data_IF_083748883833
#
_entry.id   IF_083748883833
#
_cell.length_a   1.000
_cell.length_b   1.000
_cell.length_c   1.000
_cell.angle_alpha   90.00
_cell.angle_beta   90.00
_cell.angle_gamma   90.00
#
_symmetry.space_group_name_H-M   'P 1'
#
loop_
_entity.id
_entity.type
_entity.pdbx_description
1 polymer ?
#
# COMPACT_ATOMS: atom_id res chain seq x y z
N UNK A 1 -7.53 8.08 -35.58
CA UNK A 1 -8.75 8.11 -34.91
C UNK A 1 -8.22 8.35 -33.75
N UNK A 2 -8.04 8.65 -32.58
CA UNK A 2 -8.06 8.40 -31.46
C UNK A 2 -9.11 7.53 -30.65
N UNK A 3 -8.94 6.37 -30.05
CA UNK A 3 -9.86 6.36 -29.16
C UNK A 3 -9.80 7.09 -27.59
N UNK A 4 -10.91 6.66 -26.93
CA UNK A 4 -11.11 7.58 -25.92
C UNK A 4 -10.86 6.69 -24.54
N UNK A 5 -9.79 5.82 -25.08
CA UNK A 5 -9.24 4.83 -23.48
C UNK A 5 -7.80 4.99 -23.89
N UNK A 6 -7.32 5.02 -25.12
CA UNK A 6 -5.76 5.50 -25.19
C UNK A 6 -5.75 6.62 -24.71
N UNK A 7 -6.59 7.95 -25.36
CA UNK A 7 -6.39 9.17 -24.43
C UNK A 7 -6.57 9.88 -23.39
N UNK A 8 -7.23 8.66 -22.47
CA UNK A 8 -7.65 8.82 -21.47
C UNK A 8 -6.14 7.94 -20.20
N UNK A 9 -5.50 6.88 -21.51
CA UNK A 9 -4.85 6.34 -20.34
C UNK A 9 -3.23 7.57 -20.58
N UNK A 10 -3.02 8.35 -21.67
CA UNK A 10 -2.02 9.20 -22.27
C UNK A 10 -2.06 9.74 -21.48
N UNK A 11 -3.47 10.69 -20.91
CA UNK A 11 -3.47 11.89 -20.02
C UNK A 11 -3.29 11.71 -18.21
N UNK A 12 -3.70 10.42 -17.95
CA UNK A 12 -3.88 10.07 -16.84
C UNK A 12 -2.17 10.02 -16.47
N UNK A 13 -1.09 9.95 -17.20
CA UNK A 13 0.28 10.43 -16.63
C UNK A 13 0.89 12.08 -16.56
N UNK A 14 -0.41 12.81 -16.67
CA UNK A 14 -0.23 14.26 -16.03
C UNK A 14 -0.98 14.26 -14.66
N UNK A 15 -0.28 14.43 -13.35
CA UNK A 15 -0.75 14.63 -11.94
C UNK A 15 -1.12 15.83 -12.25
N UNK A 16 -2.35 16.51 -11.48
CA UNK A 16 -2.94 17.21 -11.28
C UNK A 16 -3.60 17.70 -10.09
N UNK A 17 -3.09 18.45 -9.17
CA UNK A 17 -3.85 19.21 -8.17
C UNK A 17 -5.63 18.61 -7.95
N UNK A 18 -6.05 18.55 -6.65
CA UNK A 18 -7.70 18.81 -6.32
C UNK A 18 -8.04 19.57 -5.85
N UNK A 19 -9.27 19.98 -6.73
CA UNK A 19 -9.91 21.33 -5.53
C UNK A 19 -11.48 21.04 -6.06
N UNK A 20 -11.99 21.80 -4.87
CA UNK A 20 -13.42 21.68 -4.68
C UNK A 20 -13.95 22.89 -5.15
N UNK A 21 -14.69 22.99 -6.30
CA UNK A 21 -15.01 24.54 -6.79
C UNK A 21 -16.56 24.59 -6.17
N UNK A 22 -16.82 25.24 -5.04
CA UNK A 22 -18.00 25.70 -4.26
C UNK A 22 -19.03 27.08 -4.64
N UNK A 23 -20.28 26.77 -4.30
CA UNK A 23 -20.88 27.97 -4.65
C UNK A 23 -22.35 27.75 -4.29
N UNK A 24 -23.23 28.89 -4.65
CA UNK A 24 -24.55 28.56 -4.22
C UNK A 24 -25.63 28.71 -5.16
N UNK A 25 -26.27 27.99 -4.94
CA UNK A 25 -27.84 28.08 -6.01
C UNK A 25 -28.71 29.13 -5.57
N UNK A 26 -29.56 29.26 -6.08
CA UNK A 26 -30.58 30.81 -6.29
C UNK A 26 -31.43 30.27 -4.81
N UNK A 27 -31.38 29.63 -4.50
CA UNK A 27 -31.93 29.43 -2.57
C UNK A 27 -31.41 29.59 -1.77
N UNK A 28 -29.53 29.52 -2.30
CA UNK A 28 -28.75 30.03 -1.14
C UNK A 28 -28.09 28.14 -0.42
N UNK A 29 -28.22 27.35 -1.41
CA UNK A 29 -27.87 25.57 -1.01
C UNK A 29 -26.45 26.04 -1.41
N UNK A 30 -25.72 24.97 -0.51
CA UNK A 30 -24.24 25.03 -1.08
C UNK A 30 -24.18 23.88 -2.11
N UNK A 31 -23.15 24.39 -3.32
CA UNK A 31 -23.25 23.66 -4.50
C UNK A 31 -22.14 23.02 -4.20
N UNK A 32 -21.02 22.01 -4.76
CA UNK A 32 -19.70 22.03 -5.34
C UNK A 32 -19.40 20.96 -6.31
N UNK A 33 -18.34 20.85 -6.78
CA UNK A 33 -18.20 20.07 -7.71
C UNK A 33 -16.86 19.52 -7.71
N UNK A 34 -15.96 18.57 -7.72
CA UNK A 34 -14.12 18.32 -7.71
C UNK A 34 -14.18 18.20 -8.70
N UNK A 35 -12.90 18.96 -8.97
CA UNK A 35 -12.12 19.07 -10.38
C UNK A 35 -10.64 18.90 -10.22
N UNK A 36 -9.91 18.60 -11.51
CA UNK A 36 -8.78 18.34 -11.66
C UNK A 36 -7.73 19.11 -12.69
N UNK A 37 -8.63 19.87 -13.20
CA UNK A 37 -8.53 21.37 -14.11
C UNK A 37 -7.81 22.41 -13.71
N UNK A 38 -7.58 23.10 -12.33
CA UNK A 38 -7.96 24.12 -11.80
C UNK A 38 -6.66 24.23 -12.42
N UNK A 39 -6.67 25.83 -12.41
CA UNK A 39 -5.16 26.54 -12.86
C UNK A 39 -5.17 27.54 -12.99
N UNK A 40 -4.05 28.23 -12.77
CA UNK A 40 -3.99 30.20 -12.82
C UNK A 40 -3.53 30.64 -14.27
N UNK A 41 -3.95 31.88 -14.66
CA UNK A 41 -4.13 32.08 -15.91
C UNK A 41 -3.31 33.25 -16.21
N UNK A 42 -3.44 34.38 -15.51
CA UNK A 42 -2.64 35.44 -15.84
C UNK A 42 -2.42 36.32 -14.26
N UNK A 43 -1.63 36.89 -14.00
CA UNK A 43 -1.50 37.87 -12.56
C UNK A 43 -2.18 39.08 -12.85
N UNK A 44 -2.16 39.74 -14.15
CA UNK A 44 -2.83 41.09 -14.11
C UNK A 44 -3.51 41.20 -15.54
N UNK A 45 -4.99 41.00 -15.68
CA UNK A 45 -5.71 40.88 -14.11
C UNK A 45 -5.71 39.84 -13.79
N UNK A 46 -5.89 39.31 -12.37
CA UNK A 46 -5.65 38.08 -11.75
C UNK A 46 -6.75 37.27 -12.30
N UNK A 47 -6.63 35.94 -12.89
CA UNK A 47 -7.38 35.03 -13.60
C UNK A 47 -6.64 33.53 -13.24
N UNK A 48 -7.89 32.66 -13.33
CA UNK A 48 -7.87 31.13 -12.93
C UNK A 48 -8.74 30.87 -13.52
N UNK A 49 -8.58 29.65 -13.96
CA UNK A 49 -9.92 28.21 -15.05
C UNK A 49 -9.46 27.34 -14.03
N UNK A 50 -11.06 26.64 -14.73
CA UNK A 50 -11.03 25.37 -14.49
C UNK A 50 -12.09 24.62 -15.50
N UNK A 51 -12.67 23.61 -16.07
CA UNK A 51 -12.95 22.87 -16.51
C UNK A 51 -13.91 22.15 -16.41
N UNK A 52 -15.73 22.66 -16.19
CA UNK A 52 -16.43 21.49 -16.28
C UNK A 52 -17.05 21.18 -17.30
N UNK A 53 -17.59 19.66 -17.11
CA UNK A 53 -18.43 19.46 -18.25
C UNK A 53 -19.61 19.76 -18.65
N UNK A 54 -20.14 20.12 -20.06
CA UNK A 54 -21.28 20.93 -20.35
C UNK A 54 -22.50 20.16 -19.94
N UNK A 55 -22.17 18.56 -19.51
CA UNK A 55 -23.61 18.02 -18.80
C UNK A 55 -23.29 17.76 -17.09
N UNK A 56 -22.79 18.71 -16.98
CA UNK A 56 -22.50 19.26 -14.82
C UNK A 56 -24.01 19.73 -14.46
N UNK A 57 -24.35 19.14 -13.77
CA UNK A 57 -25.97 19.71 -13.16
C UNK A 57 -25.42 20.62 -12.14
N UNK A 58 -23.92 20.46 -11.60
CA UNK A 58 -23.98 21.26 -10.36
C UNK A 58 -23.56 22.91 -11.13
N UNK A 59 -22.56 22.38 -11.68
CA UNK A 59 -22.02 23.63 -12.87
C UNK A 59 -23.40 24.42 -13.23
N UNK A 60 -24.28 23.96 -14.10
CA UNK A 60 -25.27 24.60 -14.64
C UNK A 60 -26.49 25.19 -13.36
N UNK A 61 -26.71 24.84 -12.07
CA UNK A 61 -26.94 25.62 -10.94
C UNK A 61 -26.25 26.80 -10.61
N UNK A 62 -24.81 26.66 -10.89
CA UNK A 62 -23.72 27.45 -9.88
C UNK A 62 -23.57 28.86 -10.81
N UNK A 63 -23.12 28.22 -11.77
CA UNK A 63 -23.18 29.64 -13.42
C UNK A 63 -23.97 30.32 -13.19
N UNK A 64 -24.82 30.46 -12.66
CA UNK A 64 -26.04 32.04 -12.78
C UNK A 64 -25.70 32.59 -11.77
N UNK A 65 -25.31 32.43 -10.41
CA UNK A 65 -24.54 33.14 -9.10
C UNK A 65 -23.68 33.86 -9.74
N UNK A 66 -22.65 33.63 -10.73
CA UNK A 66 -21.78 34.25 -11.06
C UNK A 66 -20.75 34.42 -10.54
N UNK A 67 -20.57 33.76 -9.24
CA UNK A 67 -19.85 33.65 -8.07
C UNK A 67 -19.16 32.10 -8.08
N UNK A 68 -18.33 31.96 -7.42
CA UNK A 68 -17.70 30.54 -7.27
C UNK A 68 -16.28 30.70 -6.36
N UNK A 69 -16.02 30.12 -5.38
CA UNK A 69 -14.82 29.68 -4.44
C UNK A 69 -14.00 28.70 -4.98
N UNK A 70 -12.81 28.16 -5.20
CA UNK A 70 -11.89 27.32 -5.58
C UNK A 70 -11.03 26.58 -4.06
N UNK A 71 -11.29 25.35 -3.84
CA UNK A 71 -10.90 25.16 -2.33
C UNK A 71 -9.05 23.90 -2.55
N UNK A 72 -8.28 24.71 -2.53
CA UNK A 72 -7.31 23.74 -2.57
C UNK A 72 -7.46 22.85 -2.01
N UNK A 73 -7.63 21.12 -1.64
CA UNK A 73 -7.68 20.32 -1.03
C UNK A 73 -6.63 20.05 -0.37
N UNK A 74 -6.26 19.53 0.72
CA UNK A 74 -5.48 18.88 1.50
C UNK A 74 -5.00 17.42 1.06
N UNK A 75 -3.95 17.10 1.60
CA UNK A 75 -3.73 15.31 1.20
C UNK A 75 -4.43 14.38 1.89
N UNK A 76 -4.45 14.96 3.41
CA UNK A 76 -5.46 14.58 4.77
C UNK A 76 -7.23 14.12 4.15
N UNK A 77 -7.39 15.09 3.29
CA UNK A 77 -8.94 15.48 2.93
C UNK A 77 -9.42 13.82 1.80
N UNK A 78 -8.35 13.39 1.54
CA UNK A 78 -8.70 12.42 0.12
C UNK A 78 -10.01 11.25 0.23
N UNK A 79 -10.41 10.95 1.92
CA UNK A 79 -11.33 10.34 2.70
C UNK A 79 -13.04 10.94 1.98
N UNK A 80 -12.49 12.26 2.57
CA UNK A 80 -13.69 13.59 2.32
C UNK A 80 -13.96 13.41 0.95
N UNK A 81 -12.81 13.68 0.48
CA UNK A 81 -12.84 13.64 -1.58
C UNK A 81 -13.63 12.38 -1.81
N UNK A 82 -13.69 11.24 -1.51
CA UNK A 82 -13.94 10.18 -2.08
C UNK A 82 -15.69 10.22 -2.08
N UNK A 83 -16.00 10.51 -0.05
CA UNK A 83 -17.46 10.30 -0.14
C UNK A 83 -17.74 11.76 -0.39
N UNK A 84 -17.62 12.60 -0.89
CA UNK A 84 -18.38 13.64 -1.59
C UNK A 84 -18.78 13.76 -3.12
N UNK A 85 -17.55 12.63 -3.47
CA UNK A 85 -18.12 12.19 -5.21
C UNK A 85 -19.07 10.99 -5.11
N UNK A 86 -19.24 10.29 -4.41
CA UNK A 86 -20.72 9.15 -3.95
C UNK A 86 -22.27 9.29 -3.62
N UNK A 87 -21.81 10.62 -2.41
CA UNK A 87 -23.15 11.42 -1.55
C UNK A 87 -23.74 12.15 -2.77
N UNK A 88 -25.13 11.88 -2.61
CA UNK A 88 -25.70 12.99 -3.57
C UNK A 88 -25.80 14.03 -3.61
N UNK A 89 -26.11 15.45 -4.28
CA UNK A 89 -25.66 16.68 -4.34
C UNK A 89 -26.21 17.24 -3.39
N UNK A 90 -27.20 17.30 -2.98
CA UNK A 90 -28.05 17.80 -1.56
C UNK A 90 -27.54 17.09 -0.48
N UNK A 91 -27.00 16.42 -0.43
CA UNK A 91 -26.24 15.95 1.46
C UNK A 91 -24.75 16.11 1.17
N UNK A 92 -24.47 16.56 0.11
CA UNK A 92 -22.60 16.76 -0.18
C UNK A 92 -21.91 17.71 1.03
N UNK A 93 -22.64 17.99 1.66
CA UNK A 93 -22.18 19.56 2.77
C UNK A 93 -22.95 18.87 4.08
N UNK A 94 -22.96 18.01 4.25
CA UNK A 94 -23.37 17.41 5.45
C UNK A 94 -22.46 17.34 6.31
N UNK A 95 -21.72 16.42 5.98
CA UNK A 95 -20.80 15.51 6.75
C UNK A 95 -19.29 16.60 6.36
N UNK A 96 -19.32 17.71 5.38
CA UNK A 96 -17.91 18.25 5.87
C UNK A 96 -18.20 19.95 5.81
N UNK A 97 -17.69 19.99 7.34
CA UNK A 97 -17.55 21.19 7.58
C UNK A 97 -17.09 22.57 6.52
N UNK A 98 -18.03 23.67 6.83
CA UNK A 98 -17.63 24.81 5.78
C UNK A 98 -17.98 26.01 6.51
N UNK A 99 -17.07 27.73 6.58
CA UNK A 99 -17.40 28.96 6.66
C UNK A 99 -17.45 29.63 5.21
N UNK A 100 -18.65 30.53 5.65
CA UNK A 100 -18.52 31.63 4.49
C UNK A 100 -17.09 32.30 4.63
N UNK A 101 -17.14 32.69 2.74
CA UNK A 101 -16.04 33.57 2.52
C UNK A 101 -16.84 35.08 3.04
N UNK A 102 -15.62 36.16 2.17
CA UNK A 102 -15.94 37.59 2.33
C UNK A 102 -17.55 37.73 1.25
N UNK A 103 -17.35 36.83 0.24
CA UNK A 103 -18.45 37.10 -0.39
C UNK A 103 -20.07 35.99 -0.15
N UNK A 104 -19.42 35.15 1.12
CA UNK A 104 -20.61 34.50 1.50
C UNK A 104 -20.52 32.69 0.74
N UNK A 105 -19.11 32.78 0.07
CA UNK A 105 -19.35 31.22 -0.55
C UNK A 105 -18.42 30.33 0.31
N UNK A 106 -19.18 28.82 0.13
CA UNK A 106 -18.44 27.62 1.10
C UNK A 106 -17.12 27.70 0.62
N UNK A 107 -16.04 28.17 1.82
CA UNK A 107 -14.81 27.81 2.06
C UNK A 107 -14.70 26.23 3.14
N UNK A 108 -13.73 25.02 2.11
CA UNK A 108 -13.88 23.63 3.19
C UNK A 108 -13.32 23.72 4.37
N UNK A 109 -13.17 23.92 5.38
CA UNK A 109 -12.55 23.60 6.39
C UNK A 109 -11.40 22.54 6.24
N UNK A 110 -9.71 22.99 6.39
CA UNK A 110 -8.82 22.06 6.62
C UNK A 110 -8.26 21.73 5.22
N UNK A 111 -8.64 22.84 4.19
CA UNK A 111 -8.09 22.98 2.84
C UNK A 111 -7.08 23.94 2.86
N UNK A 112 -6.03 23.83 1.73
CA UNK A 112 -4.87 23.85 1.96
C UNK A 112 -4.74 25.90 1.43
N UNK A 113 -6.05 26.47 1.05
CA UNK A 113 -5.90 27.91 -0.07
C UNK A 113 -7.45 27.78 -0.46
N UNK A 114 -8.15 28.80 -0.40
CA UNK A 114 -8.66 29.26 -0.97
C UNK A 114 -9.03 30.05 -1.68
N UNK A 115 -9.65 30.41 -3.08
CA UNK A 115 -9.68 31.70 -3.90
C UNK A 115 -11.18 31.40 -4.40
N UNK A 116 -11.70 33.03 -4.15
CA UNK A 116 -13.03 33.48 -4.33
C UNK A 116 -12.86 34.19 -6.18
N UNK A 117 -14.04 33.91 -6.82
CA UNK A 117 -13.73 34.54 -7.74
C UNK A 117 -15.45 35.04 -8.26
N UNK A 118 -15.28 36.11 -9.15
CA UNK A 118 -16.32 36.34 -10.40
C UNK A 118 -16.00 36.08 -11.05
N UNK A 119 -17.31 35.62 -11.92
CA UNK A 119 -17.19 34.16 -12.97
C UNK A 119 -16.70 35.83 -14.34
N UNK A 120 -15.52 35.52 -15.22
CA UNK A 120 -15.14 36.81 -15.89
C UNK A 120 -15.62 36.41 -17.37
N UNK A 121 -15.73 34.51 -18.15
CA UNK A 121 -15.80 34.29 -19.33
C UNK A 121 -16.01 32.72 -19.31
N UNK A 122 -17.32 32.20 -19.51
CA UNK A 122 -17.30 30.85 -20.17
C UNK A 122 -16.75 30.59 -22.13
N UNK A 123 -16.18 29.93 -22.15
CA UNK A 123 -15.69 29.27 -23.83
C UNK A 123 -16.01 27.62 -23.70
N UNK A 124 -16.58 27.63 -24.80
CA UNK A 124 -17.11 26.41 -25.50
C UNK A 124 -15.81 25.79 -25.87
N UNK A 125 -15.81 24.26 -25.28
CA UNK A 125 -14.31 23.32 -25.37
C UNK A 125 -14.80 21.82 -25.50
N UNK A 126 -15.55 21.61 -26.59
CA UNK A 126 -15.57 20.23 -26.68
C UNK A 126 -16.60 19.75 -26.13
N UNK A 127 -16.92 19.08 -25.19
CA UNK A 127 -17.78 18.36 -24.61
C UNK A 127 -17.65 18.87 -22.64
N UNK A 128 -16.57 20.28 -22.92
CA UNK A 128 -16.62 20.86 -21.34
C UNK A 128 -16.76 22.50 -22.06
N UNK A 129 -17.11 23.14 -20.74
CA UNK A 129 -16.50 24.90 -20.77
C UNK A 129 -15.25 24.94 -20.13
N UNK A 130 -14.62 25.87 -20.45
CA UNK A 130 -12.95 26.52 -20.18
C UNK A 130 -13.91 27.80 -19.28
N UNK A 131 -13.80 27.75 -18.21
CA UNK A 131 -14.56 28.98 -16.80
C UNK A 131 -13.42 29.88 -16.60
N UNK A 132 -13.23 30.91 -17.12
CA UNK A 132 -12.36 32.09 -16.42
C UNK A 132 -13.59 32.78 -15.27
N UNK A 133 -12.22 32.60 -14.24
CA UNK A 133 -12.59 33.72 -13.20
C UNK A 133 -12.01 34.68 -12.58
N UNK A 134 -12.37 35.52 -12.54
CA UNK A 134 -11.55 36.82 -11.67
C UNK A 134 -11.39 36.70 -10.57
N UNK A 135 -9.84 36.78 -10.02
CA UNK A 135 -9.71 36.75 -8.63
C UNK A 135 -10.13 37.89 -7.72
N UNK A 136 -11.49 37.78 -6.83
CA UNK A 136 -11.97 38.73 -6.11
C UNK A 136 -11.11 38.97 -4.82
N UNK A 137 -11.05 37.68 -3.91
CA UNK A 137 -10.36 37.29 -2.27
C UNK A 137 -9.36 35.99 -2.70
N UNK A 138 -8.42 35.75 -1.99
CA UNK A 138 -7.82 34.20 -1.77
C UNK A 138 -6.93 34.34 -0.06
N UNK A 139 -6.34 33.06 0.21
CA UNK A 139 -5.92 32.83 1.35
C UNK A 139 -5.09 31.82 1.55
N UNK A 140 -3.86 31.52 2.12
CA UNK A 140 -3.44 30.42 2.25
C UNK A 140 -4.22 30.05 3.61
N UNK A 141 -5.29 28.99 4.05
CA UNK A 141 -5.85 28.88 4.94
C UNK A 141 -4.87 28.05 6.29
N UNK A 142 -4.36 27.40 5.58
CA UNK A 142 -2.95 25.92 6.49
C UNK A 142 -1.87 25.99 5.22
N UNK A 143 -0.59 25.17 5.68
CA UNK A 143 0.58 24.77 5.46
C UNK A 143 0.27 23.40 5.77
N UNK A 144 0.12 22.60 4.43
CA UNK A 144 -0.05 20.91 4.32
C UNK A 144 -0.06 20.60 2.73
N UNK A 145 0.70 19.77 2.84
CA UNK A 145 0.85 18.79 1.43
C UNK A 145 -0.64 18.89 0.62
N UNK A 146 -0.60 19.25 -0.62
CA UNK A 146 -1.99 19.53 -1.54
C UNK A 146 -2.50 17.88 -2.01
N UNK A 147 -3.88 17.71 -2.13
CA UNK A 147 -4.02 16.58 -2.58
C UNK A 147 -3.80 16.43 -3.99
N UNK A 148 -3.11 15.48 -4.89
CA UNK A 148 -2.87 15.18 -6.04
C UNK A 148 -3.69 14.17 -6.30
N UNK A 149 -3.86 13.89 -7.81
CA UNK A 149 -4.52 12.83 -8.77
C UNK A 149 -3.74 12.61 -9.64
N UNK A 150 -3.43 10.69 -9.84
CA UNK A 150 -2.49 10.48 -11.01
C UNK A 150 -2.68 9.07 -11.07
N UNK A 151 -3.06 8.42 -12.10
CA UNK A 151 -3.40 7.43 -12.80
C UNK A 151 -4.25 6.44 -12.20
N UNK A 152 -5.89 7.61 -11.68
CA UNK A 152 -6.32 6.84 -10.97
C UNK A 152 -6.50 6.81 -9.76
N UNK A 153 -5.70 7.19 -8.94
CA UNK A 153 -5.42 7.20 -7.68
C UNK A 153 -4.81 8.75 -7.24
N UNK A 154 -5.17 9.15 -5.84
CA UNK A 154 -4.85 10.07 -4.71
C UNK A 154 -3.55 10.20 -4.25
N UNK A 155 -2.82 11.01 -4.35
CA UNK A 155 -1.77 10.61 -3.82
C UNK A 155 -1.27 12.60 -3.21
N UNK A 156 0.13 12.56 -2.52
CA UNK A 156 0.54 14.12 -2.02
C UNK A 156 2.05 14.28 -2.61
N UNK A 157 1.90 15.43 -2.63
CA UNK A 157 3.46 15.74 -2.92
C UNK A 157 4.29 15.69 -1.46
N UNK A 158 5.33 14.49 -1.50
CA UNK A 158 6.10 14.52 -0.72
C UNK A 158 7.59 14.57 -1.42
N UNK A 159 8.28 16.11 -0.58
CA UNK A 159 9.58 16.76 -0.60
C UNK A 159 10.41 15.49 -0.34
N UNK A 160 11.78 15.28 -1.42
CA UNK A 160 12.41 14.03 -1.29
C UNK A 160 13.08 14.61 0.47
N UNK A 161 12.79 13.70 1.53
CA UNK A 161 13.48 13.66 2.50
C UNK A 161 14.61 13.08 2.41
N UNK A 162 15.97 13.34 2.72
CA UNK A 162 17.52 12.71 3.18
C UNK A 162 17.27 12.04 4.46
N UNK A 163 16.03 12.21 5.57
CA UNK A 163 16.24 11.89 6.88
C UNK A 163 15.11 10.53 6.38
N UNK A 164 15.23 9.53 6.02
CA UNK A 164 13.94 8.15 6.55
C UNK A 164 13.68 8.63 7.82
N UNK A 165 12.73 8.79 8.04
CA UNK A 165 12.83 8.01 9.36
C UNK A 165 12.57 6.85 9.93
N UNK A 166 13.19 6.43 10.90
CA UNK A 166 13.12 4.73 11.10
C UNK A 166 11.68 4.33 11.50
N UNK A 167 11.59 3.64 10.74
CA UNK A 167 10.48 2.81 11.18
C UNK A 167 10.79 1.80 12.38
N UNK A 168 9.86 2.18 13.16
CA UNK A 168 10.18 1.13 14.63
C UNK A 168 10.50 -0.10 14.37
N UNK A 169 9.75 -0.53 13.85
CA UNK A 169 9.27 -2.02 13.65
C UNK A 169 10.95 -2.97 13.14
N UNK A 170 11.21 -2.13 11.73
CA UNK A 170 12.75 -2.35 11.53
C UNK A 170 13.65 -2.20 12.53
N UNK A 171 13.94 -1.07 13.65
CA UNK A 171 15.16 -1.13 14.00
C UNK A 171 15.19 -2.14 14.68
N UNK A 172 14.00 -2.95 15.78
CA UNK A 172 14.22 -4.19 16.32
C UNK A 172 14.00 -4.91 15.41
N UNK A 173 13.75 -5.24 14.44
CA UNK A 173 13.92 -6.77 13.42
C UNK A 173 15.28 -6.60 12.86
N UNK A 174 16.19 -5.52 12.89
CA UNK A 174 17.42 -5.34 12.75
C UNK A 174 17.93 -5.87 13.46
N UNK A 175 18.07 -5.56 14.64
CA UNK A 175 18.53 -6.44 15.73
C UNK A 175 18.95 -7.84 15.93
N UNK A 176 17.14 -8.15 15.85
CA UNK A 176 17.11 -9.69 16.18
C UNK A 176 17.87 -10.44 15.07
N UNK A 177 17.60 -9.83 13.60
CA UNK A 177 18.32 -10.01 12.29
C UNK A 177 20.25 -10.54 12.82
N UNK A 178 20.76 -9.54 13.30
CA UNK A 178 22.34 -9.29 13.32
C UNK A 178 22.28 -10.51 14.71
N UNK A 179 21.64 -10.77 15.66
CA UNK A 179 21.08 -11.94 16.60
C UNK A 179 21.36 -13.48 15.60
N UNK A 180 20.66 -13.67 14.99
CA UNK A 180 20.42 -14.50 13.93
C UNK A 180 21.68 -14.96 13.08
N UNK A 181 22.02 -14.09 12.40
CA UNK A 181 23.20 -13.73 11.47
C UNK A 181 23.96 -15.00 11.64
N UNK A 182 25.07 -15.86 12.85
CA UNK A 182 25.65 -16.75 12.86
C UNK A 182 24.64 -18.09 12.49
N UNK A 183 23.41 -18.25 12.08
CA UNK A 183 22.44 -19.22 12.09
C UNK A 183 22.62 -19.39 10.52
N UNK A 184 22.13 -18.16 10.68
CA UNK A 184 21.64 -17.58 8.80
C UNK A 184 22.91 -18.07 7.89
N UNK A 185 24.30 -17.78 8.08
CA UNK A 185 25.42 -17.96 7.18
C UNK A 185 25.42 -19.36 7.28
N UNK A 186 25.59 -20.57 8.70
CA UNK A 186 26.01 -21.45 8.59
C UNK A 186 24.95 -22.33 7.53
N UNK A 187 23.51 -21.96 7.80
CA UNK A 187 22.09 -22.65 6.87
C UNK A 187 23.07 -22.70 5.76
N UNK A 188 23.12 -21.18 5.07
CA UNK A 188 22.94 -20.59 4.17
C UNK A 188 24.33 -21.52 3.44
N UNK A 189 25.42 -21.44 4.02
CA UNK A 189 26.57 -22.83 3.57
C UNK A 189 26.28 -23.80 3.38
N UNK A 190 25.28 -24.40 4.59
CA UNK A 190 25.31 -25.72 4.68
C UNK A 190 24.29 -26.56 3.23
N UNK A 191 23.09 -25.73 2.84
CA UNK A 191 21.88 -25.92 1.92
C UNK A 191 22.21 -25.25 0.59
N UNK A 192 23.10 -24.33 0.43
CA UNK A 192 23.98 -23.83 -0.89
C UNK A 192 22.47 -22.78 -1.46
N UNK A 193 21.92 -22.00 -0.43
CA UNK A 193 20.91 -21.12 -0.52
C UNK A 193 21.09 -20.10 -0.13
N UNK A 194 19.93 -19.23 -0.08
CA UNK A 194 19.64 -18.15 0.79
C UNK A 194 19.05 -18.32 1.24
N UNK A 195 19.55 -17.77 2.89
CA UNK A 195 18.75 -17.85 4.41
C UNK A 195 18.40 -16.88 4.80
N UNK A 196 17.05 -16.15 4.62
CA UNK A 196 16.79 -14.84 5.33
C UNK A 196 15.73 -14.27 6.73
N UNK A 197 16.10 -13.64 7.64
CA UNK A 197 14.82 -13.15 8.31
C UNK A 197 13.84 -12.06 8.08
N UNK A 198 12.68 -12.12 8.37
CA UNK A 198 11.64 -11.24 7.53
C UNK A 198 10.80 -11.53 8.39
N UNK A 199 10.23 -9.70 8.80
CA UNK A 199 9.51 -9.40 9.77
C UNK A 199 8.53 -8.67 8.96
N UNK A 200 7.21 -8.37 9.57
CA UNK A 200 6.32 -7.82 9.09
C UNK A 200 6.74 -5.74 9.52
N UNK A 201 6.04 -5.30 8.83
CA UNK A 201 6.04 -4.12 8.77
C UNK A 201 4.42 -3.24 8.77
N UNK A 202 4.13 -2.80 10.30
CA UNK A 202 2.71 -2.40 10.29
C UNK A 202 2.22 -3.81 9.56
N UNK A 203 0.67 -3.39 9.71
CA UNK A 203 -0.71 -4.95 9.05
C UNK A 203 -0.12 -5.15 6.80
N UNK A 204 0.31 -4.44 6.61
CA UNK A 204 -0.04 -4.47 5.16
C UNK A 204 0.96 -4.79 4.78
N UNK A 205 2.72 -4.99 4.90
CA UNK A 205 4.11 -5.32 4.76
C UNK A 205 4.85 -6.24 5.04
N UNK A 206 5.97 -6.88 4.50
CA UNK A 206 6.93 -7.52 4.97
C UNK A 206 8.16 -7.33 4.70
N UNK A 207 9.35 -7.47 5.17
CA UNK A 207 10.71 -6.68 4.94
C UNK A 207 11.60 -7.84 5.36
N UNK A 208 12.46 -8.02 4.06
CA UNK A 208 13.88 -9.04 4.61
C UNK A 208 14.93 -8.23 5.51
N UNK A 209 15.26 -8.54 6.57
CA UNK A 209 15.69 -7.49 7.45
C UNK A 209 17.33 -8.41 7.54
N UNK A 210 17.91 -9.54 7.35
CA UNK A 210 18.95 -10.39 7.46
C UNK A 210 18.86 -11.34 5.88
N UNK A 211 19.97 -11.58 5.86
CA UNK A 211 19.93 -12.22 4.62
C UNK A 211 21.64 -12.73 4.79
N UNK A 212 22.22 -14.30 4.36
CA UNK A 212 22.74 -14.72 3.75
C UNK A 212 22.58 -15.75 2.93
N UNK A 213 23.94 -15.63 2.11
CA UNK A 213 23.98 -16.92 1.04
C UNK A 213 24.65 -17.49 0.60
N UNK A 214 24.73 -18.83 0.29
CA UNK A 214 25.38 -19.89 -0.30
C UNK A 214 26.81 -19.57 -1.63
N UNK A 215 28.10 -19.96 -1.22
CA UNK A 215 28.53 -20.22 -2.50
C UNK A 215 28.26 -20.18 -3.46
N UNK A 216 27.18 -20.85 -4.02
CA UNK A 216 26.92 -21.30 -5.00
C UNK A 216 25.64 -19.78 -5.64
N UNK A 217 25.10 -19.57 -4.39
CA UNK A 217 23.74 -18.75 -4.84
C UNK A 217 24.34 -17.38 -5.54
N UNK A 218 23.85 -16.92 -6.56
CA UNK A 218 24.03 -15.30 -7.36
C UNK A 218 23.52 -14.60 -6.49
N UNK A 219 24.43 -13.51 -5.70
CA UNK A 219 24.46 -12.23 -4.88
C UNK A 219 22.94 -11.66 -5.37
N UNK A 220 21.43 -11.56 -5.12
CA UNK A 220 20.51 -10.93 -5.33
C UNK A 220 20.17 -10.08 -3.77
N UNK A 221 20.22 -8.81 -4.33
CA UNK A 221 20.42 -7.96 -3.26
C UNK A 221 19.26 -8.17 -2.81
N UNK A 222 18.19 -8.88 -1.81
CA UNK A 222 17.36 -9.36 -0.74
C UNK A 222 17.27 -8.47 0.33
N UNK A 223 18.13 -8.43 0.74
CA UNK A 223 18.19 -6.94 2.18
C UNK A 223 17.57 -5.98 1.79
N UNK A 224 16.70 -5.70 2.56
CA UNK A 224 15.67 -4.60 2.66
C UNK A 224 14.61 -4.70 1.73
N UNK A 225 14.21 -5.47 0.85
CA UNK A 225 13.13 -6.24 -0.44
C UNK A 225 12.26 -6.09 0.57
N UNK A 226 11.47 -5.08 0.15
CA UNK A 226 10.05 -5.24 0.65
C UNK A 226 8.30 -5.98 0.25
N UNK A 227 8.34 -6.20 0.88
CA UNK A 227 6.52 -7.20 0.03
C UNK A 227 5.60 -6.81 0.57
N UNK A 228 4.08 -6.85 -0.41
CA UNK A 228 2.83 -6.63 0.12
C UNK A 228 2.30 -7.95 1.39
N UNK A 229 2.01 -7.53 2.36
CA UNK A 229 1.02 -8.64 3.20
C UNK A 229 -0.03 -9.07 2.86
N UNK A 230 -0.08 -9.68 1.46
CA UNK A 230 -1.27 -9.93 0.75
C UNK A 230 -1.38 -11.47 0.57
N UNK A 231 -2.30 -12.52 0.49
CA UNK A 231 -2.44 -13.90 -0.19
C UNK A 231 -1.81 -13.74 -1.82
N UNK A 232 -1.39 -14.78 -1.80
CA UNK A 232 -0.54 -16.10 -0.54
C UNK A 232 0.61 -15.58 -0.08
N UNK A 233 1.01 -14.56 0.03
CA UNK A 233 2.51 -14.22 0.45
C UNK A 233 2.27 -13.33 2.04
N UNK A 234 2.92 -14.13 2.90
CA UNK A 234 3.13 -14.05 3.98
C UNK A 234 1.99 -14.81 5.22
N UNK A 235 1.88 -16.29 4.29
CA UNK A 235 0.68 -17.02 5.03
C UNK A 235 1.30 -17.41 6.40
N UNK A 236 2.63 -17.57 6.87
CA UNK A 236 3.38 -18.08 8.18
C UNK A 236 2.83 -16.93 8.91
N UNK A 237 2.92 -15.25 8.72
CA UNK A 237 2.51 -14.21 9.41
C UNK A 237 1.21 -14.49 9.92
N UNK A 238 0.32 -15.15 9.00
CA UNK A 238 -1.13 -15.10 9.18
C UNK A 238 -1.48 -15.94 9.73
N UNK A 239 -0.70 -17.03 9.61
CA UNK A 239 -1.46 -18.25 10.57
C UNK A 239 -0.43 -18.23 12.00
N UNK A 240 0.42 -17.89 12.24
CA UNK A 240 0.88 -17.41 14.02
C UNK A 240 0.67 -16.20 14.23
N UNK A 241 -0.25 -15.33 13.82
CA UNK A 241 -0.70 -13.89 14.54
C UNK A 241 -2.41 -14.05 14.92
N UNK A 242 -3.04 -13.17 15.42
CA UNK A 242 -3.93 -13.27 16.11
C UNK A 242 -5.46 -13.87 15.02
N UNK A 243 -6.51 -13.87 15.57
CA UNK A 243 -7.30 -14.44 14.51
C UNK A 243 -7.76 -13.08 13.61
N UNK A 244 -7.86 -12.34 14.13
CA UNK A 244 -8.01 -10.65 13.35
C UNK A 244 -7.26 -10.55 12.27
N UNK A 245 -5.62 -10.71 12.53
CA UNK A 245 -5.13 -10.58 11.87
C UNK A 245 -5.17 -11.19 10.70
N UNK A 246 -5.60 -13.00 11.21
CA UNK A 246 -5.76 -13.67 9.63
C UNK A 246 -6.63 -13.46 8.89
N UNK A 247 -7.65 -12.86 9.39
CA UNK A 247 -9.23 -12.75 8.75
C UNK A 247 -9.07 -11.31 7.49
N UNK A 248 -8.11 -10.51 8.30
CA UNK A 248 -7.45 -9.36 7.84
C UNK A 248 -6.56 -9.27 6.61
N UNK A 249 -5.59 -10.31 6.80
CA UNK A 249 -4.68 -10.90 5.64
C UNK A 249 -5.86 -11.19 4.36
N UNK A 250 -6.84 -12.40 4.91
CA UNK A 250 -7.87 -13.12 3.38
C UNK A 250 -8.28 -12.06 3.43
N UNK A 251 -9.32 -10.73 3.27
CA UNK A 251 -9.60 -9.98 3.21
C UNK A 251 -8.82 -8.79 2.25
N UNK A 252 -7.39 -9.05 2.40
CA UNK A 252 -6.86 -8.20 1.10
C UNK A 252 -6.55 -9.37 -0.47
N UNK A 253 -7.26 -10.71 -0.37
CA UNK A 253 -7.42 -11.62 -1.57
C UNK A 253 -7.88 -10.41 -2.96
N UNK A 254 -7.40 -10.77 -4.12
CA UNK A 254 -7.76 -10.19 -5.27
C UNK A 254 -9.13 -10.88 -5.44
N UNK A 255 -9.11 -12.66 -5.19
CA UNK A 255 -10.62 -12.96 -5.70
C UNK A 255 -11.60 -12.81 -4.21
N UNK A 256 -12.53 -12.08 -4.53
CA UNK A 256 -13.48 -11.79 -3.52
C UNK A 256 -14.48 -13.08 -3.39
N UNK A 257 -14.55 -14.37 -3.78
CA UNK A 257 -15.20 -15.50 -3.77
C UNK A 257 -14.63 -15.64 -2.50
N UNK A 258 -16.59 -16.75 -1.78
CA UNK A 258 -16.09 -17.50 -0.45
C UNK A 258 -15.45 -18.72 -0.99
N UNK A 259 -15.21 -19.27 -2.11
CA UNK A 259 -14.37 -20.20 -2.69
C UNK A 259 -13.01 -19.68 -2.25
N UNK A 260 -12.86 -18.87 -2.82
CA UNK A 260 -11.06 -18.38 -2.23
C UNK A 260 -10.93 -17.99 -0.88
N UNK A 261 -11.50 -17.85 -0.09
CA UNK A 261 -11.45 -17.70 1.24
C UNK A 261 -11.31 -18.41 2.26
N UNK A 262 -12.57 -19.42 1.61
CA UNK A 262 -12.20 -21.11 2.43
C UNK A 262 -11.25 -21.77 2.08
N UNK A 263 -10.37 -21.49 1.08
CA UNK A 263 -9.25 -22.13 0.07
C UNK A 263 -8.28 -21.32 1.45
N UNK A 264 -8.13 -19.68 1.19
CA UNK A 264 -6.97 -19.62 2.41
C UNK A 264 -7.06 -19.69 3.60
N UNK A 265 -8.49 -20.09 4.40
CA UNK A 265 -8.24 -20.74 6.00
C UNK A 265 -7.58 -22.28 6.11
N UNK A 266 -8.34 -23.02 5.10
CA UNK A 266 -7.84 -23.80 4.77
C UNK A 266 -6.15 -24.38 4.68
N UNK A 267 -5.89 -23.22 3.79
CA UNK A 267 -4.13 -22.60 4.19
C UNK A 267 -3.60 -22.55 5.10
N UNK A 268 -3.73 -22.07 6.36
CA UNK A 268 -3.79 -21.16 7.05
C UNK A 268 -3.65 -22.53 8.20
N UNK A 269 -4.97 -22.89 8.15
CA UNK A 269 -4.97 -24.42 9.11
C UNK A 269 -3.87 -25.55 8.98
N UNK A 270 -3.38 -25.81 7.75
CA UNK A 270 -2.42 -26.55 7.55
C UNK A 270 -1.08 -26.12 7.88
N UNK A 271 -1.10 -24.65 7.44
CA UNK A 271 0.13 -23.88 7.93
C UNK A 271 0.94 -24.66 9.51
N UNK A 272 -0.17 -24.16 10.30
CA UNK A 272 -0.69 -24.18 11.56
C UNK A 272 -0.07 -25.67 12.10
N UNK A 273 -0.80 -26.63 11.25
CA UNK A 273 -0.84 -28.18 11.79
C UNK A 273 0.35 -28.32 11.42
N UNK A 274 1.16 -27.96 10.66
CA UNK A 274 2.67 -28.39 10.00
C UNK A 274 4.06 -27.67 10.33
N UNK A 275 3.69 -26.69 11.01
CA UNK A 275 4.65 -25.45 11.89
C UNK A 275 5.48 -24.90 10.27
N UNK A 276 5.16 -24.99 9.06
CA UNK A 276 5.85 -24.43 8.51
C UNK A 276 5.15 -24.08 6.88
N UNK A 277 5.34 -23.17 6.24
CA UNK A 277 4.81 -22.91 5.01
C UNK A 277 6.08 -23.21 3.24
N UNK A 278 5.49 -23.48 2.34
CA UNK A 278 6.71 -23.29 0.86
C UNK A 278 5.78 -23.15 -0.26
N UNK A 279 6.41 -22.47 -0.72
CA UNK A 279 5.93 -22.21 -2.43
C UNK A 279 6.59 -23.23 -3.11
N UNK A 280 5.67 -23.65 -4.01
CA UNK A 280 6.21 -25.53 -4.45
C UNK A 280 5.78 -25.29 -5.58
N UNK A 281 6.24 -25.91 -6.49
CA UNK A 281 5.42 -26.49 -8.03
C UNK A 281 6.32 -28.14 -8.41
N UNK A 282 5.30 -28.92 -9.32
CA UNK A 282 5.98 -29.90 -10.01
C UNK A 282 6.60 -29.77 -11.27
N UNK A 283 6.37 -28.27 -11.61
CA UNK A 283 7.05 -28.09 -13.15
C UNK A 283 8.56 -26.85 -13.07
N UNK A 284 8.65 -26.16 -14.27
CA UNK A 284 9.58 -25.16 -13.97
C UNK A 284 8.93 -23.50 -13.16
N UNK A 285 9.67 -23.54 -12.67
CA UNK A 285 9.11 -22.46 -11.31
C UNK A 285 10.12 -21.28 -12.20
N UNK A 286 9.14 -19.79 -12.26
CA UNK A 286 9.69 -18.80 -12.58
C UNK A 286 8.86 -17.82 -12.02
N UNK A 287 9.51 -17.07 -10.97
CA UNK A 287 8.56 -16.07 -10.44
C UNK A 287 9.58 -14.43 -10.46
N UNK A 288 9.31 -15.01 -11.80
CA UNK A 288 10.73 -13.51 -12.50
C UNK A 288 9.56 -12.15 -12.25
N UNK A 289 8.57 -12.64 -12.58
CA UNK A 289 7.38 -11.37 -12.58
C UNK A 289 7.07 -10.84 -10.91
N UNK A 290 7.14 -12.01 -9.99
CA UNK A 290 6.57 -11.75 -8.74
C UNK A 290 8.22 -11.24 -7.69
N UNK A 291 8.88 -11.47 -8.16
CA UNK A 291 10.58 -10.51 -8.12
C UNK A 291 10.34 -9.05 -8.72
N UNK A 292 10.11 -9.31 -9.90
CA UNK A 292 9.62 -7.33 -10.45
C UNK A 292 8.69 -7.04 -9.28
N UNK A 293 7.53 -7.53 -8.96
CA UNK A 293 6.18 -6.88 -8.35
C UNK A 293 6.50 -6.41 -6.84
N UNK A 294 7.71 -7.48 -6.29
CA UNK A 294 8.48 -6.97 -5.21
C UNK A 294 9.79 -5.62 -5.18
N UNK A 295 10.81 -6.03 -6.31
CA UNK A 295 11.28 -4.98 -6.06
C UNK A 295 10.71 -3.40 -6.05
N UNK A 296 9.29 -3.36 -7.20
CA UNK A 296 8.58 -2.30 -7.21
C UNK A 296 7.77 -1.62 -6.18
N UNK A 297 7.27 -2.86 -5.56
CA UNK A 297 6.87 -2.26 -4.08
C UNK A 297 7.99 -1.70 -3.17
N UNK A 298 8.77 -2.46 -3.04
CA UNK A 298 10.21 -1.80 -2.06
C UNK A 298 10.43 -0.29 -2.55
N UNK A 299 10.36 0.30 -3.48
CA UNK A 299 10.43 1.45 -4.07
C UNK A 299 9.56 2.63 -2.89
N UNK A 300 8.31 2.38 -2.56
CA UNK A 300 7.16 2.78 -1.72
C UNK A 300 6.73 3.93 -2.93
N UNK A 301 7.27 4.51 -4.16
CA UNK A 301 6.74 5.20 -5.03
C UNK A 301 6.07 4.46 -6.46
N UNK A 302 4.31 3.88 -5.80
CA UNK A 302 4.30 3.47 -6.93
C UNK A 302 2.58 4.42 -7.33
N UNK A 303 2.02 3.71 -8.42
CA UNK A 303 0.85 4.39 -8.47
C UNK A 303 -0.13 3.18 -8.25
N UNK A 304 -1.30 3.68 -7.77
CA UNK A 304 -2.77 2.64 -7.70
C UNK A 304 -2.67 1.59 -9.22
N UNK A 305 -2.46 2.21 -10.20
CA UNK A 305 -2.19 1.08 -11.46
C UNK A 305 -1.01 0.22 -11.08
N UNK A 306 -0.16 0.88 -11.32
CA UNK A 306 1.14 -0.39 -10.63
C UNK A 306 1.17 -0.98 -9.51
N UNK A 307 0.29 -0.68 -8.20
CA UNK A 307 -0.21 -1.31 -7.07
C UNK A 307 -0.79 -2.22 -7.53
N UNK A 308 -1.89 -1.76 -8.53
CA UNK A 308 -2.78 -3.48 -9.29
C UNK A 308 -1.81 -4.57 -9.60
N UNK A 309 -1.00 -3.79 -10.45
CA UNK A 309 -0.65 -4.80 -11.30
C UNK A 309 0.78 -5.74 -10.29
N UNK A 310 0.96 -5.05 -9.48
CA UNK A 310 1.49 -6.07 -8.01
C UNK A 310 0.95 -6.78 -7.49
N UNK A 311 -0.30 -6.45 -6.95
CA UNK A 311 -1.23 -7.09 -6.49
C UNK A 311 -1.75 -8.19 -7.50
N UNK A 312 -2.03 -8.18 -8.76
CA UNK A 312 -2.11 -8.66 -9.75
C UNK A 312 -0.84 -10.28 -9.77
N UNK A 313 0.14 -9.62 -10.15
CA UNK A 313 1.42 -10.62 -9.96
C UNK A 313 1.49 -11.48 -8.48
N UNK A 314 0.97 -10.91 -7.18
CA UNK A 314 0.90 -11.67 -6.47
C UNK A 314 0.27 -12.78 -6.19
N UNK A 315 -0.75 -12.37 -6.73
CA UNK A 315 -1.94 -13.20 -7.15
C UNK A 315 -1.99 -14.62 -7.69
N UNK A 316 -1.14 -14.43 -8.98
CA UNK A 316 -0.55 -15.73 -10.13
C UNK A 316 -0.03 -16.39 -9.41
N UNK A 317 0.76 -16.09 -8.42
CA UNK A 317 1.62 -17.04 -7.29
C UNK A 317 0.45 -17.78 -6.71
N UNK A 318 -0.58 -17.97 -6.58
CA UNK A 318 -1.34 -18.83 -5.58
C UNK A 318 -1.35 -20.46 -6.17
N UNK A 319 -0.92 -20.68 -7.24
CA UNK A 319 -0.49 -22.32 -7.74
C UNK A 319 0.42 -22.61 -6.61
N UNK A 320 1.60 -21.72 -6.26
CA UNK A 320 2.59 -22.37 -5.85
C UNK A 320 1.92 -22.85 -4.06
N UNK A 321 1.06 -22.33 -3.66
CA UNK A 321 0.89 -22.10 -2.07
C UNK A 321 -0.34 -23.61 -2.11
N UNK A 322 0.18 -24.65 -2.47
CA UNK A 322 -0.87 -25.51 -2.26
C UNK A 322 -1.17 -25.90 -1.48
N UNK A 323 -2.51 -26.05 -0.38
CA UNK A 323 -3.09 -26.60 0.43
C UNK A 323 -3.11 -28.35 1.03
N UNK A 324 -2.45 -29.51 -0.33
CA UNK A 324 -2.51 -30.30 -0.40
C UNK A 324 -0.97 -30.67 0.74
N UNK A 325 -1.11 -31.76 1.41
CA UNK A 325 0.37 -32.40 2.25
C UNK A 325 1.19 -33.06 1.68
N UNK A 326 2.54 -32.71 1.88
CA UNK A 326 3.50 -33.25 0.62
C UNK A 326 3.96 -34.39 0.54
N UNK A 327 3.76 -35.09 -0.82
CA UNK A 327 3.67 -36.53 -0.47
C UNK A 327 5.41 -36.22 -1.08
N UNK A 328 5.99 -37.55 -0.36
CA UNK A 328 6.99 -37.60 0.36
C UNK A 328 7.91 -38.26 -1.06
N UNK A 329 7.29 -39.19 -1.87
CA UNK A 329 7.44 -39.80 -3.24
C UNK A 329 7.59 -38.44 -4.16
N UNK A 330 7.29 -37.50 -4.37
CA UNK A 330 6.54 -36.60 -5.48
C UNK A 330 8.03 -35.18 -5.47
N UNK A 331 8.23 -35.35 -6.78
CA UNK A 331 9.74 -33.80 -6.61
C UNK A 331 8.92 -32.62 -6.89
N UNK A 332 9.58 -32.00 -6.10
CA UNK A 332 9.18 -30.37 -6.02
C UNK A 332 10.46 -29.15 -6.75
N UNK A 333 10.29 -28.02 -7.19
CA UNK A 333 11.22 -27.34 -7.50
C UNK A 333 10.34 -26.11 -6.10
N UNK A 334 11.33 -26.13 -5.39
CA UNK A 334 11.22 -25.62 -4.24
C UNK A 334 11.31 -23.94 -4.56
N UNK A 335 10.30 -22.92 -4.45
CA UNK A 335 10.44 -21.38 -4.71
C UNK A 335 10.93 -21.00 -2.96
N UNK A 336 10.78 -21.20 -1.55
CA UNK A 336 10.97 -20.90 -0.76
C UNK A 336 10.23 -22.03 0.49
N UNK A 337 10.54 -22.04 1.52
CA UNK A 337 10.32 -22.51 3.02
C UNK A 337 10.51 -21.38 3.73
N UNK A 338 9.55 -21.04 4.68
CA UNK A 338 9.47 -20.50 5.41
C UNK A 338 8.92 -21.29 6.90
N UNK A 339 9.76 -20.65 8.20
CA UNK A 339 9.05 -21.02 9.47
C UNK A 339 9.28 -20.10 10.23
N UNK A 340 8.05 -19.69 11.83
CA UNK A 340 7.92 -18.99 12.32
C UNK A 340 9.04 -18.82 13.38
N UNK A 341 9.60 -17.69 13.87
CA UNK A 341 10.41 -17.52 15.30
C UNK A 341 9.39 -16.68 15.80
N UNK A 342 9.61 -16.96 17.20
CA UNK A 342 8.85 -16.56 18.32
C UNK A 342 9.13 -16.10 19.37
N UNK A 343 8.38 -15.53 20.32
CA UNK A 343 8.77 -14.52 21.53
C UNK A 343 8.88 -15.90 22.63
N UNK A 344 9.21 -15.50 23.34
CA UNK A 344 8.86 -16.20 24.51
C UNK A 344 7.71 -16.66 25.28
N UNK A 345 6.86 -15.42 24.77
CA UNK A 345 4.98 -15.40 25.37
C UNK A 345 4.38 -16.40 24.07
N UNK A 346 4.75 -16.82 22.93
CA UNK A 346 4.56 -17.56 21.85
C UNK A 346 4.20 -16.75 21.18
N UNK A 347 3.91 -15.10 20.72
CA UNK A 347 3.92 -14.45 19.71
C UNK A 347 4.98 -14.46 18.22
N UNK A 348 4.48 -14.05 17.52
CA UNK A 348 5.59 -14.26 16.26
C UNK A 348 6.21 -13.24 16.22
N UNK A 349 7.49 -13.59 16.32
CA UNK A 349 8.37 -12.09 16.10
C UNK A 349 9.12 -11.93 14.97
N UNK A 350 9.18 -12.76 14.25
CA UNK A 350 10.07 -12.75 13.10
C UNK A 350 9.65 -14.80 11.80
N UNK A 351 9.88 -14.13 10.54
CA UNK A 351 9.73 -15.89 9.96
C UNK A 351 11.48 -16.12 9.47
N UNK A 352 12.03 -17.35 9.43
CA UNK A 352 13.26 -17.67 8.81
C UNK A 352 13.12 -18.12 7.61
N UNK A 353 13.33 -18.10 6.74
CA UNK A 353 13.08 -18.02 5.19
C UNK A 353 14.37 -18.63 4.67
N UNK A 354 14.05 -19.45 3.87
CA UNK A 354 15.05 -20.28 2.70
C UNK A 354 14.51 -20.11 1.31
N UNK A 355 15.34 -20.09 0.35
CA UNK A 355 14.59 -19.88 -0.86
C UNK A 355 16.32 -20.01 -2.04
N UNK A 356 15.84 -19.93 -3.10
CA UNK A 356 16.96 -20.01 -4.41
C UNK A 356 17.96 -20.94 -4.22
N UNK A 357 17.38 -22.73 -4.25
CA UNK A 357 17.67 -23.74 -3.82
C UNK A 357 17.70 -24.06 -5.16
N UNK A 358 19.24 -23.93 -6.05
CA UNK A 358 19.33 -24.74 -6.96
C UNK A 358 19.34 -26.40 -7.84
N UNK A 359 18.27 -26.82 -6.89
CA UNK A 359 17.93 -28.06 -7.08
C UNK A 359 16.09 -28.64 -6.81
N UNK A 360 15.89 -29.63 -7.60
CA UNK A 360 14.55 -30.01 -7.14
C UNK A 360 14.56 -30.78 -5.99
N UNK A 361 13.64 -31.22 -5.40
CA UNK A 361 13.73 -31.66 -3.62
C UNK A 361 12.54 -32.99 -4.09
N UNK A 362 12.73 -34.04 -3.46
CA UNK A 362 11.86 -35.56 -2.93
C UNK A 362 11.20 -34.48 -1.57
N UNK A 363 9.78 -34.63 -1.78
CA UNK A 363 8.94 -34.29 -0.80
C UNK A 363 9.50 -35.28 0.88
N UNK A 364 10.33 -36.40 1.04
CA UNK A 364 10.99 -36.73 2.04
C UNK A 364 11.87 -35.56 2.73
N UNK A 365 12.80 -35.19 1.41
CA UNK A 365 13.92 -33.85 1.28
C UNK A 365 13.42 -32.93 1.95
N UNK A 366 12.01 -32.34 1.21
CA UNK A 366 11.70 -31.25 1.71
C UNK A 366 11.01 -31.64 2.90
N UNK A 367 10.71 -32.34 3.75
CA UNK A 367 10.21 -32.68 5.31
C UNK A 367 11.10 -32.23 5.71
N UNK A 368 12.66 -33.12 5.28
CA UNK A 368 14.03 -32.97 6.63
C UNK A 368 14.50 -31.43 6.69
N UNK A 369 14.49 -30.90 5.17
CA UNK A 369 14.45 -29.51 5.18
C UNK A 369 13.70 -28.25 6.38
N UNK A 370 12.34 -28.94 5.99
CA UNK A 370 11.41 -28.07 6.98
C UNK A 370 11.99 -28.43 8.45
N UNK A 371 12.06 -29.61 8.67
CA UNK A 371 12.81 -29.77 10.32
C UNK A 371 14.21 -29.45 10.66
N UNK A 372 15.14 -29.58 9.44
CA UNK A 372 16.29 -28.84 10.06
C UNK A 372 15.62 -26.77 10.30
N UNK A 373 14.90 -26.12 9.63
CA UNK A 373 14.51 -25.31 9.84
C UNK A 373 14.09 -24.68 11.42
N UNK A 374 13.01 -25.57 11.34
CA UNK A 374 12.54 -25.58 12.85
C UNK A 374 13.77 -25.31 13.76
N UNK A 375 14.12 -26.42 13.59
CA UNK A 375 15.58 -26.74 14.24
C UNK A 375 16.63 -25.19 14.59
N UNK A 376 16.81 -24.88 13.52
CA UNK A 376 17.24 -23.34 13.50
C UNK A 376 16.55 -22.73 14.07
N UNK A 377 15.17 -22.57 14.10
CA UNK A 377 14.21 -21.54 14.12
C UNK A 377 14.58 -21.38 15.87
N UNK A 378 14.48 -22.61 16.42
CA UNK A 378 14.05 -23.04 17.74
C UNK A 378 16.01 -21.96 18.67
N UNK A 379 17.06 -22.42 17.48
CA UNK A 379 18.55 -21.88 17.83
C UNK A 379 18.20 -20.24 18.13
N UNK A 380 17.68 -19.86 17.04
CA UNK A 380 17.66 -18.26 16.66
C UNK A 380 16.59 -17.42 18.35
N UNK A 381 15.47 -17.88 18.39
CA UNK A 381 14.81 -18.02 19.43
C UNK A 381 15.44 -17.69 20.84
N UNK A 382 16.37 -19.01 21.12
CA UNK A 382 17.01 -19.12 22.27
C UNK A 382 18.16 -18.10 22.39
N UNK A 383 18.65 -17.82 20.97
CA UNK A 383 19.73 -16.35 21.00
C UNK A 383 18.80 -15.46 21.41
N UNK A 384 17.87 -14.98 20.54
CA UNK A 384 17.45 -13.62 21.06
C UNK A 384 16.83 -13.35 22.36
N UNK A 385 16.14 -14.51 22.99
CA UNK A 385 15.73 -14.57 24.19
C UNK A 385 16.94 -14.59 25.14
N UNK A 386 18.27 -14.95 25.37
CA UNK A 386 19.21 -15.01 26.29
C UNK A 386 19.57 -13.25 26.13
N UNK A 387 19.43 -12.58 24.67
CA UNK A 387 19.51 -10.83 24.81
C UNK A 387 18.88 -10.05 25.20
N UNK A 388 17.34 -10.78 25.17
CA UNK A 388 16.68 -9.69 25.62
C UNK A 388 16.39 -9.47 27.02
N UNK A 389 16.74 -10.95 27.95
CA UNK A 389 17.05 -10.70 29.37
C UNK A 389 18.24 -10.04 30.13
N UNK A 390 19.00 -9.53 29.22
CA UNK A 390 20.67 -9.05 29.07
C UNK A 390 20.28 -7.34 29.43
N UNK A 391 19.20 -7.27 27.85
CA UNK A 391 19.22 -5.76 27.81
C UNK A 391 18.15 -4.86 28.31
N UNK A 392 16.96 -5.36 28.75
CA UNK A 392 16.17 -4.86 29.08
C UNK A 392 15.42 -5.40 30.71
N UNK A 393 15.46 -4.69 31.81
CA UNK A 393 14.85 -4.83 32.73
C UNK A 393 14.08 -4.02 32.95
N UNK A 394 13.75 -2.68 32.30
CA UNK A 394 12.64 -2.08 31.54
C UNK A 394 11.54 -1.74 31.35
N UNK A 395 10.76 -3.37 31.08
CA UNK A 395 9.96 -3.47 29.94
C UNK A 395 8.35 -3.84 31.14
N UNK A 396 8.80 -4.18 32.13
CA UNK A 396 7.55 -4.22 33.36
C UNK A 396 7.04 -3.09 33.66
N UNK A 397 7.94 -1.51 33.47
CA UNK A 397 7.27 -0.61 34.07
C UNK A 397 6.42 -0.01 33.20
N UNK A 398 6.00 -0.33 31.75
CA UNK A 398 5.45 1.03 30.67
C UNK A 398 4.15 0.49 30.44
N UNK A 399 3.92 -1.00 31.28
CA UNK A 399 2.26 -1.20 30.69
C UNK A 399 1.17 -0.74 31.82
N UNK A 400 1.41 0.31 32.78
CA UNK A 400 1.05 0.93 33.99
C UNK A 400 0.74 2.21 33.85
N UNK A 401 0.72 2.80 32.83
CA UNK A 401 0.52 4.19 33.29
C UNK A 401 -0.50 4.53 31.88
#
# INVERSE_FOLDING_TARGET
MFDADGFREVLGNHPTGVSLVTGLSEDGTPLGMIVGTFNSVSLDPPLVSFMPMKTSHTWSKMRSAERFCINILAADQQDRCGKFMRTPAEERFADWPWSPSPLGLPILDGGVAWIECSLDQEIEAGDHWIVLGRVESLEVARCAPPLLYFQGGYGRFAPKSLVSLPDHDLRFGVRDAELARPVLERLATALDAECSTVITIGDAAMAVVGSATGPGVANTRRLGLRMPLVPPVGDVFAAFNDPAFAEAWIDRRTDRSEGAARGLRARLDMVRQQGWSASLTTGNYSDLALHQAFRNFTTGNYTPAEERRILSAVAESTEYYSPEPINPRTIYTVGSVVVPVHHEDGSLRSALRVGQIDRSLTGSELLTLADELEDAAREIESIQRADDNVTFPLRAGLAAR
#
